data_IF_567759762173
#
_entry.id   IF_567759762173
#
_cell.length_a   1.000
_cell.length_b   1.000
_cell.length_c   1.000
_cell.angle_alpha   90.00
_cell.angle_beta   90.00
_cell.angle_gamma   90.00
#
_symmetry.space_group_name_H-M   'P 1'
#
loop_
_entity.id
_entity.type
_entity.pdbx_description
1 polymer ?
#
# COMPACT_ATOMS: atom_id res chain seq x y z
N UNK A 1 -29.41 42.51 -66.96
CA UNK A 1 -29.74 41.58 -66.74
C UNK A 1 -28.50 40.66 -65.38
N UNK A 2 -28.86 40.62 -64.16
CA UNK A 2 -28.67 39.33 -63.27
C UNK A 2 -26.96 39.66 -63.16
N UNK A 3 -27.00 39.86 -61.72
CA UNK A 3 -26.17 38.79 -60.43
C UNK A 3 -24.57 38.86 -60.81
N UNK A 4 -23.89 39.15 -59.57
CA UNK A 4 -23.64 39.11 -58.13
C UNK A 4 -22.68 39.88 -57.84
N UNK A 5 -22.46 40.31 -57.16
CA UNK A 5 -21.72 40.48 -55.58
C UNK A 5 -20.51 39.85 -55.07
N UNK A 6 -19.47 39.88 -54.68
CA UNK A 6 -19.58 41.15 -53.46
C UNK A 6 -17.81 41.35 -52.93
N UNK A 7 -17.50 42.48 -52.45
CA UNK A 7 -16.10 42.66 -52.05
C UNK A 7 -16.79 42.39 -50.14
N UNK A 8 -16.13 41.86 -49.35
CA UNK A 8 -15.91 41.55 -48.32
C UNK A 8 -14.98 40.92 -47.50
N UNK A 9 -14.17 40.94 -46.89
CA UNK A 9 -13.79 41.04 -45.18
C UNK A 9 -13.24 40.00 -45.00
N UNK A 10 -11.97 39.86 -45.06
CA UNK A 10 -10.89 39.05 -43.71
C UNK A 10 -11.56 39.08 -42.23
N UNK A 11 -11.41 38.04 -41.66
CA UNK A 11 -11.80 37.94 -40.46
C UNK A 11 -10.79 37.15 -39.99
N UNK A 12 -9.59 37.55 -39.23
CA UNK A 12 -8.77 36.44 -38.30
C UNK A 12 -9.39 36.20 -37.47
N UNK A 13 -9.42 34.91 -36.60
CA UNK A 13 -9.75 34.22 -35.68
C UNK A 13 -8.52 34.06 -35.12
N UNK A 14 -8.63 35.06 -34.08
CA UNK A 14 -7.59 35.09 -32.90
C UNK A 14 -8.46 33.79 -31.88
N UNK A 15 -7.36 32.98 -31.50
CA UNK A 15 -7.36 32.10 -30.29
C UNK A 15 -7.02 32.80 -29.23
N UNK A 16 -7.63 33.33 -28.11
CA UNK A 16 -7.80 33.15 -26.95
C UNK A 16 -7.44 31.76 -26.09
N UNK A 17 -6.36 30.93 -26.62
CA UNK A 17 -5.98 30.23 -25.49
C UNK A 17 -5.95 30.81 -24.09
N UNK A 18 -7.01 31.10 -23.25
CA UNK A 18 -6.83 30.98 -21.65
C UNK A 18 -5.98 30.01 -21.12
N UNK A 19 -4.83 30.56 -20.81
CA UNK A 19 -4.06 29.43 -20.19
C UNK A 19 -4.63 29.56 -18.71
N UNK A 20 -5.60 28.69 -18.32
CA UNK A 20 -5.73 28.20 -16.90
C UNK A 20 -4.97 27.55 -16.54
N UNK A 21 -3.62 28.12 -15.44
CA UNK A 21 -2.97 27.42 -14.42
C UNK A 21 -3.24 26.19 -13.59
N UNK A 22 -3.66 25.31 -14.63
CA UNK A 22 -3.83 23.71 -13.73
C UNK A 22 -2.63 24.15 -12.23
N UNK A 23 -3.37 24.68 -11.27
CA UNK A 23 -2.59 24.74 -9.95
C UNK A 23 -2.40 23.50 -9.82
N UNK A 24 -1.45 22.28 -9.80
CA UNK A 24 -0.82 21.56 -9.46
C UNK A 24 -0.30 21.93 -8.30
N UNK A 25 -1.14 21.06 -7.25
CA UNK A 25 -1.30 21.36 -6.08
C UNK A 25 -0.32 20.44 -5.67
N UNK A 26 1.08 19.90 -6.31
CA UNK A 26 1.87 19.18 -5.25
C UNK A 26 1.98 19.86 -4.05
N UNK A 27 0.72 19.32 -3.00
CA UNK A 27 1.33 19.65 -1.60
C UNK A 27 2.76 18.90 -1.61
N UNK A 28 3.54 19.10 -0.89
CA UNK A 28 4.78 18.89 -0.74
C UNK A 28 4.81 18.13 0.75
N UNK A 29 3.75 17.11 0.69
CA UNK A 29 3.03 16.21 1.59
C UNK A 29 4.51 15.43 1.34
N UNK A 30 5.58 14.55 2.24
CA UNK A 30 6.45 13.50 2.03
C UNK A 30 6.00 12.78 1.70
N UNK A 31 7.31 11.37 1.95
CA UNK A 31 6.55 10.46 1.03
C UNK A 31 5.49 9.68 1.57
N UNK A 32 4.95 9.02 0.70
CA UNK A 32 3.48 8.08 1.16
C UNK A 32 3.63 7.50 1.72
N UNK A 33 3.08 6.49 2.30
CA UNK A 33 3.38 5.33 3.38
C UNK A 33 3.35 3.75 2.18
N UNK A 34 2.82 4.07 1.25
CA UNK A 34 3.15 2.74 0.01
C UNK A 34 4.74 2.92 -0.33
N UNK A 35 4.87 4.08 -0.66
CA UNK A 35 6.65 5.01 -0.81
C UNK A 35 7.72 4.42 0.24
N UNK A 36 7.50 4.88 1.41
CA UNK A 36 8.41 4.61 2.91
C UNK A 36 8.50 3.30 2.81
N UNK A 37 7.16 2.10 2.55
CA UNK A 37 7.19 0.69 2.75
C UNK A 37 7.94 0.08 1.62
N UNK A 38 8.34 0.65 0.63
CA UNK A 38 8.86 -0.42 -0.48
C UNK A 38 10.18 -0.10 -0.57
N UNK A 39 10.88 1.35 -0.25
CA UNK A 39 11.90 1.73 0.39
C UNK A 39 12.78 0.72 1.22
N UNK A 40 11.39 0.71 2.89
CA UNK A 40 12.17 -0.27 3.23
C UNK A 40 12.51 -1.89 2.78
N UNK A 41 11.98 -2.37 1.89
CA UNK A 41 12.09 -3.67 1.02
C UNK A 41 12.97 -4.23 0.45
N UNK A 42 13.37 -2.75 -0.48
CA UNK A 42 14.36 -2.32 -1.03
C UNK A 42 16.02 -2.37 -0.24
N UNK A 43 15.57 -1.96 0.91
CA UNK A 43 17.20 -2.11 2.06
C UNK A 43 17.01 -3.69 2.60
N UNK A 44 15.50 -4.15 3.14
CA UNK A 44 15.51 -5.77 3.43
C UNK A 44 16.63 -6.36 2.27
N UNK A 45 16.48 -6.35 1.48
CA UNK A 45 16.38 -7.15 -0.29
C UNK A 45 18.10 -7.13 -0.27
N UNK A 46 18.55 -6.17 -0.19
CA UNK A 46 20.11 -5.78 0.44
C UNK A 46 20.57 -6.41 1.21
N UNK A 47 20.34 -6.29 2.93
CA UNK A 47 20.96 -6.78 3.61
C UNK A 47 20.47 -8.60 3.47
N UNK A 48 19.51 -9.04 2.88
CA UNK A 48 19.18 -10.47 2.77
C UNK A 48 20.24 -10.89 1.44
N UNK A 49 20.91 -9.79 0.59
CA UNK A 49 22.09 -10.32 -0.44
C UNK A 49 23.26 -10.00 0.30
N UNK A 50 23.55 -9.88 1.39
CA UNK A 50 24.52 -9.57 2.25
C UNK A 50 25.31 -7.97 2.43
N UNK A 51 24.48 -7.56 1.81
CA UNK A 51 24.99 -5.30 2.46
C UNK A 51 24.76 -5.22 3.96
N UNK A 52 25.41 -5.47 4.97
CA UNK A 52 25.46 -5.84 6.05
C UNK A 52 25.79 -4.26 6.40
N UNK A 53 26.05 -3.22 5.60
CA UNK A 53 26.50 -1.81 5.58
C UNK A 53 25.24 -1.16 5.62
N UNK A 54 23.72 -2.09 5.44
CA UNK A 54 22.69 -0.91 5.22
C UNK A 54 21.87 -0.89 6.66
N UNK A 55 22.21 -1.85 7.37
CA UNK A 55 21.55 -2.11 8.65
C UNK A 55 20.93 -0.55 9.55
N UNK A 56 22.08 0.27 9.20
CA UNK A 56 21.78 1.95 9.83
C UNK A 56 19.92 2.32 8.95
N UNK A 57 20.75 2.63 7.72
CA UNK A 57 19.47 2.52 7.05
C UNK A 57 18.04 1.92 7.06
N UNK A 58 18.31 0.54 7.08
CA UNK A 58 16.59 -0.40 7.75
C UNK A 58 16.78 0.22 8.64
N UNK A 59 16.98 0.74 10.30
CA UNK A 59 16.43 0.94 11.53
C UNK A 59 15.67 2.19 11.45
N UNK A 60 16.07 3.24 10.23
CA UNK A 60 15.92 4.72 10.16
C UNK A 60 14.58 4.69 8.84
N UNK A 61 14.99 4.02 8.12
CA UNK A 61 13.11 3.73 7.37
C UNK A 61 12.09 2.89 8.30
N UNK A 62 12.37 1.95 8.99
CA UNK A 62 11.27 1.57 9.80
C UNK A 62 10.78 2.29 11.00
N UNK A 63 11.76 3.33 11.59
CA UNK A 63 11.42 4.25 12.34
C UNK A 63 10.85 5.11 11.79
N UNK A 64 10.61 5.75 9.99
CA UNK A 64 9.95 6.81 9.56
C UNK A 64 8.86 6.30 8.80
N UNK A 65 8.78 4.74 8.80
CA UNK A 65 7.84 4.04 8.10
C UNK A 65 6.70 3.78 9.35
N UNK A 66 6.99 4.04 10.53
CA UNK A 66 6.31 3.51 11.37
C UNK A 66 5.39 4.78 11.91
N UNK A 67 6.49 5.99 11.88
CA UNK A 67 5.71 6.93 12.03
C UNK A 67 5.05 7.84 11.41
N UNK A 68 4.92 7.30 9.57
CA UNK A 68 4.05 7.89 8.63
C UNK A 68 2.65 7.09 8.84
N UNK A 69 2.81 6.05 9.19
CA UNK A 69 1.84 4.91 9.52
C UNK A 69 1.11 5.41 10.47
N UNK A 70 1.54 5.67 11.54
CA UNK A 70 1.19 6.22 12.63
C UNK A 70 0.40 7.77 12.33
N UNK A 71 0.79 8.93 11.99
CA UNK A 71 0.30 9.79 11.61
C UNK A 71 -0.95 9.62 10.38
N UNK A 72 -0.66 8.37 9.31
CA UNK A 72 -1.55 8.56 8.55
C UNK A 72 -3.54 8.25 9.17
N UNK A 73 -3.86 9.04 8.01
CA UNK A 73 -5.78 9.53 8.62
C UNK A 73 -6.55 8.79 7.27
N UNK A 74 -8.24 8.78 7.60
CA UNK A 74 -9.42 8.17 6.25
C UNK A 74 -8.41 9.08 4.90
N UNK A 75 -7.86 9.98 4.69
CA UNK A 75 -7.26 10.92 3.51
C UNK A 75 -6.18 9.67 3.16
N UNK A 76 -5.11 9.93 3.56
CA UNK A 76 -3.98 8.41 2.83
C UNK A 76 -4.67 7.28 2.89
N UNK A 77 -5.64 6.49 3.42
CA UNK A 77 -5.84 5.40 2.92
C UNK A 77 -6.54 5.25 1.81
N UNK A 78 -7.49 5.93 1.05
CA UNK A 78 -8.18 6.70 0.11
C UNK A 78 -7.33 5.80 -0.75
N UNK A 79 -6.11 6.00 -0.97
CA UNK A 79 -5.12 5.26 -1.98
C UNK A 79 -5.00 4.01 -1.67
N UNK A 80 -5.31 2.68 -2.29
CA UNK A 80 -5.69 1.37 -2.03
C UNK A 80 -3.81 0.74 -1.40
N UNK A 81 -2.79 1.46 -2.32
CA UNK A 81 -1.05 1.57 -2.17
C UNK A 81 -1.18 1.49 -0.45
N UNK A 82 -1.37 2.66 0.25
CA UNK A 82 -1.41 3.15 1.49
C UNK A 82 -1.65 1.84 2.09
N UNK A 83 -3.36 1.44 2.22
CA UNK A 83 -3.54 0.46 3.04
C UNK A 83 -3.13 -0.82 2.93
N UNK A 84 -2.64 -1.40 2.10
CA UNK A 84 -1.56 -2.55 1.73
C UNK A 84 -0.23 -2.28 2.65
N UNK A 85 0.33 -0.83 2.03
CA UNK A 85 1.58 -1.06 2.81
C UNK A 85 1.49 -1.16 3.96
N UNK A 86 0.10 -0.54 4.58
CA UNK A 86 0.57 -1.19 6.56
C UNK A 86 -0.17 -2.23 6.82
N UNK A 87 -0.57 -3.32 6.09
CA UNK A 87 -0.72 -4.76 6.20
C UNK A 87 0.60 -5.28 5.29
N UNK A 88 1.30 -5.17 4.48
CA UNK A 88 3.00 -5.67 4.78
C UNK A 88 4.02 -5.11 5.35
N UNK A 89 3.64 -4.03 5.84
CA UNK A 89 4.35 -3.11 6.86
C UNK A 89 4.34 -3.85 8.26
N UNK A 90 3.04 -4.57 8.56
CA UNK A 90 2.60 -4.97 9.62
C UNK A 90 3.26 -6.82 9.57
N UNK A 91 3.19 -7.68 8.64
CA UNK A 91 3.39 -8.58 8.21
C UNK A 91 4.76 -9.22 7.73
N UNK A 92 5.15 -8.21 7.75
CA UNK A 92 7.14 -7.69 7.91
C UNK A 92 7.19 -7.45 9.27
N UNK A 93 6.72 -7.51 10.41
CA UNK A 93 7.21 -7.37 11.85
C UNK A 93 7.29 -6.13 12.32
N UNK A 94 6.08 -5.17 11.38
CA UNK A 94 6.39 -3.63 11.93
C UNK A 94 5.37 -3.48 13.13
N UNK A 95 5.02 -3.00 13.86
CA UNK A 95 4.76 -2.46 15.15
C UNK A 95 3.40 -2.92 15.14
N UNK A 96 2.94 -3.58 15.90
CA UNK A 96 1.05 -4.04 16.28
C UNK A 96 0.05 -2.61 16.66
N UNK A 97 0.93 -2.00 17.64
CA UNK A 97 0.15 -0.84 17.90
C UNK A 97 -0.05 0.08 16.77
N UNK A 98 1.24 0.34 15.48
CA UNK A 98 0.51 1.25 14.48
C UNK A 98 -0.08 0.39 13.65
N UNK A 99 -0.72 -0.63 13.28
CA UNK A 99 -0.34 -1.71 12.48
C UNK A 99 -2.50 -1.55 12.73
N UNK A 100 -2.91 -1.86 14.09
CA UNK A 100 -4.27 -1.41 14.66
C UNK A 100 -4.96 0.05 14.48
N UNK A 101 -3.78 1.00 15.22
CA UNK A 101 -4.35 2.37 15.15
C UNK A 101 -4.51 3.05 14.12
N UNK A 102 -4.02 2.58 12.62
CA UNK A 102 -4.21 2.69 11.19
C UNK A 102 -5.53 2.19 11.08
N UNK A 103 -5.54 1.13 11.19
CA UNK A 103 -6.42 0.11 10.05
C UNK A 103 -7.89 0.69 11.32
N UNK A 104 -7.92 0.74 11.99
CA UNK A 104 -8.97 1.61 13.02
C UNK A 104 -9.73 3.03 12.38
N UNK A 105 -8.48 3.34 12.00
CA UNK A 105 -9.09 4.61 11.08
C UNK A 105 -9.43 4.93 9.44
N UNK A 106 -8.90 3.41 8.63
CA UNK A 106 -9.12 3.61 7.62
C UNK A 106 -10.33 3.07 6.91
N UNK A 107 -10.75 3.73 5.73
CA UNK A 107 -11.35 3.35 5.16
C UNK A 107 -11.71 2.11 3.99
N UNK A 108 -11.18 1.03 4.42
CA UNK A 108 -11.00 0.01 3.72
C UNK A 108 -12.22 -1.19 3.32
N UNK A 109 -12.02 -1.83 2.33
CA UNK A 109 -12.93 -3.20 1.88
C UNK A 109 -12.87 -3.82 3.19
N UNK A 110 -14.18 -4.43 3.05
CA UNK A 110 -14.25 -5.67 4.14
C UNK A 110 -13.96 -6.75 4.35
N UNK A 111 -12.64 -7.33 3.39
CA UNK A 111 -11.86 -8.27 2.81
C UNK A 111 -10.39 -7.62 3.41
N UNK A 112 -9.92 -6.29 3.17
CA UNK A 112 -9.07 -5.11 3.31
C UNK A 112 -8.45 -5.51 5.47
N UNK A 113 -9.90 -5.15 5.86
CA UNK A 113 -9.98 -5.01 6.88
C UNK A 113 -9.98 -6.20 8.08
N UNK A 114 -10.98 -7.45 7.17
CA UNK A 114 -10.41 -9.09 7.88
C UNK A 114 -8.96 -9.00 7.58
N UNK A 115 -8.16 -9.24 6.77
CA UNK A 115 -6.86 -9.29 6.62
C UNK A 115 -5.93 -7.59 7.46
N UNK A 116 -6.39 -7.50 8.05
CA UNK A 116 -5.57 -6.66 8.70
C UNK A 116 -6.02 -7.07 10.20
N UNK A 117 -7.17 -7.37 10.46
CA UNK A 117 -7.85 -8.19 11.96
C UNK A 117 -6.73 -9.22 12.12
N UNK A 118 -7.11 -10.42 11.14
CA UNK A 118 -5.74 -11.00 11.73
C UNK A 118 -4.42 -11.11 11.47
N UNK A 119 -3.99 -9.84 10.53
CA UNK A 119 -2.52 -9.83 11.11
C UNK A 119 -2.24 -9.34 12.39
N UNK A 120 -2.77 -8.38 12.90
CA UNK A 120 -2.88 -7.85 14.50
C UNK A 120 -3.06 -8.85 15.33
N UNK A 121 -3.79 -9.71 14.69
CA UNK A 121 -4.25 -10.97 15.45
C UNK A 121 -2.85 -11.45 15.72
N UNK A 122 -1.97 -12.38 14.58
CA UNK A 122 -0.69 -12.81 14.00
C UNK A 122 0.16 -11.79 15.19
N UNK A 123 0.38 -10.71 15.15
CA UNK A 123 1.57 -9.69 15.66
C UNK A 123 1.18 -9.90 17.00
N UNK A 124 -0.06 -10.24 17.64
CA UNK A 124 -0.53 -10.35 19.37
C UNK A 124 -0.12 -11.39 19.77
N UNK A 125 0.12 -12.77 18.89
CA UNK A 125 0.94 -14.23 19.53
C UNK A 125 -0.56 -14.90 19.99
N UNK A 126 -1.71 -14.22 19.14
CA UNK A 126 -2.65 -15.07 19.00
C UNK A 126 -3.25 -16.29 17.69
N UNK A 127 -2.00 -17.35 17.12
CA UNK A 127 -2.09 -17.68 16.01
C UNK A 127 -3.62 -18.42 15.78
N UNK A 128 -4.06 -18.97 16.81
CA UNK A 128 -5.65 -19.74 16.51
C UNK A 128 -6.57 -18.66 16.08
N UNK A 129 -6.88 -17.44 16.67
CA UNK A 129 -7.57 -16.35 16.60
C UNK A 129 -7.34 -15.98 15.02
N UNK A 130 -5.89 -15.62 14.68
CA UNK A 130 -5.06 -15.33 13.39
C UNK A 130 -5.79 -16.04 11.91
N UNK A 131 -5.76 -17.37 11.90
CA UNK A 131 -5.69 -18.48 11.05
C UNK A 131 -7.06 -18.78 10.80
N UNK A 132 -7.76 -18.67 11.99
CA UNK A 132 -9.03 -18.84 11.82
C UNK A 132 -10.33 -17.69 10.93
N UNK A 133 -9.31 -16.30 10.77
CA UNK A 133 -10.06 -14.85 10.56
C UNK A 133 -9.50 -15.74 9.30
N UNK A 134 -7.93 -15.54 8.87
CA UNK A 134 -6.83 -15.42 7.67
C UNK A 134 -7.18 -16.67 6.57
N UNK A 135 -7.96 -17.80 7.32
CA UNK A 135 -7.76 -18.95 6.28
C UNK A 135 -9.23 -18.62 5.13
N UNK A 136 -9.98 -18.42 5.13
CA UNK A 136 -10.89 -18.06 4.03
C UNK A 136 -10.52 -17.27 3.15
N UNK A 137 -9.43 -16.14 3.17
CA UNK A 137 -8.97 -15.58 2.38
C UNK A 137 -7.69 -16.63 1.50
N UNK A 138 -8.25 -16.13 0.11
CA UNK A 138 -6.88 -16.79 -1.42
C UNK A 138 -6.16 -15.78 -1.33
N UNK A 139 -4.98 -16.07 -1.05
CA UNK A 139 -3.26 -15.15 -1.64
C UNK A 139 -3.53 -15.09 -2.08
N UNK A 140 -4.20 -15.62 -3.48
CA UNK A 140 -4.24 -15.40 -5.23
C UNK A 140 -5.51 -14.42 -5.58
N UNK A 141 -6.20 -14.17 -4.72
CA UNK A 141 -7.48 -13.42 -4.86
C UNK A 141 -6.99 -11.85 -4.59
N UNK A 142 -6.17 -11.54 -3.76
CA UNK A 142 -5.55 -10.12 -3.26
C UNK A 142 -4.35 -9.93 -4.69
N UNK A 143 -4.33 -8.17 -4.44
CA UNK A 143 -3.31 -7.96 -5.29
C UNK A 143 -1.69 -8.66 -4.99
N UNK A 144 -1.14 -8.94 -5.79
CA UNK A 144 0.40 -10.01 -5.82
C UNK A 144 1.20 -9.23 -4.60
N UNK A 145 1.55 -7.84 -4.38
CA UNK A 145 2.30 -7.67 -3.33
C UNK A 145 2.04 -7.72 -1.96
N UNK A 146 0.73 -7.71 -1.66
CA UNK A 146 0.24 -8.28 -0.08
C UNK A 146 -0.46 -9.85 -0.33
N UNK A 147 -0.53 -10.81 -1.11
CA UNK A 147 -0.55 -11.74 -1.39
C UNK A 147 0.37 -12.36 -1.42
N UNK A 148 2.30 -12.21 -1.50
CA UNK A 148 2.92 -13.16 -0.95
C UNK A 148 3.15 -13.29 0.71
N UNK A 149 2.86 -11.82 1.28
CA UNK A 149 3.02 -11.96 2.52
C UNK A 149 1.80 -12.87 3.37
N UNK A 150 0.25 -12.34 2.83
CA UNK A 150 -0.63 -13.07 3.43
C UNK A 150 -0.23 -14.93 3.11
N UNK A 151 0.08 -15.37 2.44
CA UNK A 151 -0.06 -16.84 2.07
C UNK A 151 1.97 -17.10 3.30
N UNK A 152 2.96 -16.50 3.26
CA UNK A 152 4.06 -16.06 3.91
C UNK A 152 2.94 -16.43 5.89
N UNK A 153 2.49 -15.65 6.45
CA UNK A 153 1.76 -15.84 7.36
C UNK A 153 0.84 -16.91 7.62
N UNK A 154 0.17 -17.05 6.52
CA UNK A 154 -1.12 -18.51 6.24
C UNK A 154 -0.20 -19.40 6.41
N UNK A 155 1.26 -19.90 6.05
CA UNK A 155 2.00 -20.75 5.84
C UNK A 155 2.62 -20.86 7.22
N UNK A 156 2.72 -19.94 8.03
CA UNK A 156 3.80 -20.25 9.63
C UNK A 156 2.59 -20.19 10.28
N UNK A 157 1.58 -19.80 10.10
CA UNK A 157 0.17 -20.28 11.03
C UNK A 157 0.22 -21.77 10.79
N UNK A 158 0.14 -22.12 9.32
CA UNK A 158 -0.86 -23.85 9.50
C UNK A 158 0.63 -24.58 9.25
N UNK A 159 2.28 -24.20 9.97
CA UNK A 159 3.29 -24.90 10.03
C UNK A 159 2.96 -26.12 10.48
N UNK A 160 2.53 -26.29 11.63
CA UNK A 160 2.43 -27.67 12.43
C UNK A 160 1.26 -28.12 12.50
N UNK A 161 -0.13 -27.66 12.31
CA UNK A 161 -0.52 -28.38 12.05
C UNK A 161 -1.15 -28.95 10.75
N UNK A 162 -1.18 -28.37 9.56
CA UNK A 162 -1.41 -28.49 8.38
C UNK A 162 0.26 -28.53 7.36
N UNK A 163 0.72 -28.78 7.27
CA UNK A 163 2.35 -28.88 7.20
C UNK A 163 2.02 -29.14 5.53
N UNK A 164 1.09 -29.77 5.16
CA UNK A 164 1.18 -29.72 3.00
C UNK A 164 0.38 -28.22 2.81
N UNK A 165 -0.86 -28.41 3.30
CA UNK A 165 -0.95 -27.00 2.81
C UNK A 165 -0.34 -25.71 3.03
N UNK A 166 0.04 -25.76 4.15
CA UNK A 166 1.90 -25.15 4.58
C UNK A 166 2.61 -24.66 3.59
N UNK A 167 3.10 -25.91 3.34
CA UNK A 167 3.99 -25.92 1.74
C UNK A 167 3.98 -25.45 0.66
N UNK A 168 2.57 -25.82 0.05
CA UNK A 168 1.89 -24.96 -0.70
C UNK A 168 1.62 -23.68 -0.50
N UNK A 169 1.64 -23.23 0.69
CA UNK A 169 1.63 -21.55 0.75
C UNK A 169 3.17 -20.51 1.01
N UNK A 170 4.23 -21.47 0.94
CA UNK A 170 5.79 -21.40 1.01
C UNK A 170 6.38 -21.58 -0.28
N UNK A 171 6.07 -22.59 -1.10
CA UNK A 171 6.24 -22.61 -2.44
C UNK A 171 6.26 -21.43 -3.45
#
# INVERSE_FOLDING_TARGET
>A
MRVRIAIGRAVGLLLLAAGLPAAAFAQDDGLQPYQLVRSLQLVQDRIAGGDHAALPMQAKLLEMTDARLRAADAGDFKDPKNFRALLVYGMSGGNPVTVEAAASRAAADPQSLAIAKGVVAYLNGRPAAAIEILKPIDPMSVPADLGAFLALVKGSLLAADEPATALTLLD
#
